data_IF_137320431734
#
_entry.id   IF_137320431734
#
_cell.length_a   1.000
_cell.length_b   1.000
_cell.length_c   1.000
_cell.angle_alpha   90.00
_cell.angle_beta   90.00
_cell.angle_gamma   90.00
#
_symmetry.space_group_name_H-M   'P 1'
#
loop_
_entity.id
_entity.type
_entity.pdbx_description
1 polymer ?
#
# COMPACT_ATOMS: atom_id res chain seq x y z
N UNK A 1 10.89 2.94 -5.02
CA UNK A 1 10.39 1.61 -6.31
C UNK A 1 10.28 0.52 -5.18
N UNK A 2 9.11 1.35 -4.35
CA UNK A 2 8.67 0.77 -3.16
C UNK A 2 7.17 0.99 -2.82
N UNK A 3 6.73 1.59 -3.54
CA UNK A 3 5.01 2.30 -3.70
C UNK A 3 4.60 1.49 -4.55
N UNK A 4 3.28 0.83 -4.40
CA UNK A 4 2.03 0.07 -4.97
C UNK A 4 1.66 1.10 -5.75
N UNK A 5 1.33 2.24 -5.68
CA UNK A 5 0.37 3.55 -6.07
C UNK A 5 0.94 4.91 -5.71
N UNK A 6 1.66 5.35 -6.66
CA UNK A 6 1.79 6.58 -6.47
C UNK A 6 0.61 7.92 -6.47
N UNK A 7 0.71 8.76 -6.20
CA UNK A 7 -1.10 9.45 -6.37
C UNK A 7 -0.37 11.30 -6.34
N UNK A 8 1.04 10.99 -6.78
CA UNK A 8 1.31 12.61 -6.89
C UNK A 8 1.51 13.22 -7.95
N UNK A 9 0.62 12.57 -8.97
CA UNK A 9 -0.30 12.82 -10.08
C UNK A 9 -1.25 13.51 -9.77
N UNK A 10 -2.00 13.36 -8.58
CA UNK A 10 -2.88 14.89 -8.50
C UNK A 10 -2.40 15.98 -8.26
N UNK A 11 -1.33 16.19 -7.15
CA UNK A 11 -0.55 17.14 -7.59
C UNK A 11 -0.28 17.93 -8.68
N UNK A 12 0.48 17.17 -9.76
CA UNK A 12 0.62 17.30 -11.12
C UNK A 12 -0.83 17.61 -12.26
N UNK A 13 -1.75 17.79 -11.47
CA UNK A 13 -2.49 17.89 -11.85
C UNK A 13 -3.60 17.01 -12.84
N UNK A 14 -2.43 16.29 -13.39
CA UNK A 14 -2.96 14.81 -14.59
C UNK A 14 -3.97 13.70 -14.11
N UNK A 15 -4.39 13.82 -12.29
CA UNK A 15 -5.59 13.00 -12.30
C UNK A 15 -6.33 13.82 -11.10
N UNK A 16 -7.64 13.66 -11.10
CA UNK A 16 -8.49 14.04 -9.38
C UNK A 16 -8.21 13.40 -8.88
N UNK A 17 -8.94 13.32 -7.18
CA UNK A 17 -8.63 12.82 -6.22
C UNK A 17 -9.90 11.10 -6.11
N UNK A 18 -10.87 11.92 -6.94
CA UNK A 18 -11.70 10.54 -7.34
C UNK A 18 -11.26 9.21 -8.48
N UNK A 19 -10.43 10.09 -9.58
CA UNK A 19 -9.96 9.11 -10.15
C UNK A 19 -8.88 8.23 -9.89
N UNK A 20 -8.11 9.37 -8.62
CA UNK A 20 -6.87 8.11 -8.49
C UNK A 20 -7.73 7.72 -7.28
N UNK A 21 -8.77 8.05 -6.05
CA UNK A 21 -9.31 7.12 -5.68
C UNK A 21 -10.12 5.69 -6.21
N UNK A 22 -10.44 5.77 -7.55
CA UNK A 22 -11.60 4.40 -8.43
C UNK A 22 -10.01 3.56 -8.49
N UNK A 23 -8.95 4.22 -9.24
CA UNK A 23 -7.32 3.46 -9.00
C UNK A 23 -6.71 2.79 -8.16
N UNK A 24 -7.39 3.15 -6.94
CA UNK A 24 -6.91 2.57 -5.55
C UNK A 24 -7.60 1.23 -5.74
N UNK A 25 -9.04 1.61 -5.31
CA UNK A 25 -9.85 0.66 -5.14
C UNK A 25 -9.93 -0.81 -6.10
N UNK A 26 -9.82 -0.46 -7.52
CA UNK A 26 -9.14 -1.76 -8.82
C UNK A 26 -7.82 -2.28 -8.09
N UNK A 27 -7.07 -1.85 -7.70
CA UNK A 27 -5.74 -1.78 -7.31
C UNK A 27 -5.76 -2.96 -6.05
N UNK A 28 -6.46 -2.12 -4.87
CA UNK A 28 -7.13 -3.19 -4.06
C UNK A 28 -7.66 -4.61 -4.10
N UNK A 29 -8.94 -4.67 -4.98
CA UNK A 29 -9.30 -5.62 -5.83
C UNK A 29 -8.62 -6.61 -6.27
N UNK A 30 -7.20 -6.60 -7.20
CA UNK A 30 -6.32 -6.96 -7.50
C UNK A 30 -5.43 -7.22 -6.54
N UNK A 31 -4.90 -7.16 -5.57
CA UNK A 31 -4.13 -7.35 -4.75
C UNK A 31 -4.63 -8.82 -3.59
N UNK A 32 -6.05 -8.34 -3.51
CA UNK A 32 -7.10 -9.10 -2.95
C UNK A 32 -6.99 -10.44 -3.50
N UNK A 33 -7.24 -10.38 -4.82
CA UNK A 33 -7.13 -11.42 -6.00
C UNK A 33 -6.21 -12.25 -6.44
N UNK A 34 -4.85 -11.29 -5.32
CA UNK A 34 -3.77 -12.83 -5.42
C UNK A 34 -2.67 -11.51 -6.32
N UNK A 35 -2.62 -10.87 -6.87
CA UNK A 35 -1.87 -9.84 -7.09
C UNK A 35 -0.41 -9.43 -6.12
N UNK A 36 0.83 -9.60 -6.26
CA UNK A 36 1.65 -8.88 -5.19
C UNK A 36 1.95 -7.58 -5.17
N UNK A 37 2.09 -7.68 -3.73
CA UNK A 37 2.33 -5.64 -3.60
C UNK A 37 4.08 -5.74 -3.07
N UNK A 38 4.72 -4.36 -3.39
CA UNK A 38 5.81 -4.35 -3.12
C UNK A 38 6.76 -4.68 -2.18
N UNK A 39 5.84 -4.69 -1.15
CA UNK A 39 6.24 -5.44 -0.40
C UNK A 39 6.88 -6.37 0.45
N UNK A 40 5.45 -7.55 -0.61
CA UNK A 40 6.02 -9.11 -0.82
C UNK A 40 7.01 -9.31 -1.79
N UNK A 41 6.74 -8.25 -3.08
CA UNK A 41 7.88 -8.59 -4.26
C UNK A 41 9.48 -8.51 -3.69
N UNK A 42 9.52 -7.31 -2.87
CA UNK A 42 10.68 -7.35 -2.02
C UNK A 42 11.25 -8.03 -0.41
N UNK A 43 10.57 -8.60 0.17
CA UNK A 43 10.52 -9.25 0.86
C UNK A 43 10.24 -8.54 2.29
N UNK A 44 9.90 -7.25 2.36
CA UNK A 44 9.39 -6.99 3.87
C UNK A 44 7.68 -7.45 3.86
N UNK A 45 8.04 -7.93 5.12
CA UNK A 45 7.17 -8.59 5.99
C UNK A 45 7.40 -9.69 6.96
N UNK A 46 8.68 -10.18 6.81
CA UNK A 46 9.26 -10.67 8.07
C UNK A 46 9.53 -10.20 9.31
N UNK A 47 9.07 -8.74 8.82
CA UNK A 47 8.86 -7.90 10.67
C UNK A 47 7.63 -7.49 10.62
N UNK A 48 6.83 -7.39 9.91
CA UNK A 48 5.49 -7.09 10.32
C UNK A 48 4.22 -7.61 11.13
N UNK A 49 4.89 -9.18 11.73
CA UNK A 49 3.68 -9.53 13.05
C UNK A 49 4.84 -9.22 13.79
N UNK A 50 4.38 -8.15 14.14
CA UNK A 50 4.18 -7.42 16.35
C UNK A 50 3.20 -7.53 16.23
N UNK A 51 3.05 -8.33 16.85
CA UNK A 51 1.59 -7.92 17.87
C UNK A 51 1.88 -7.53 19.09
N UNK A 52 2.78 -6.38 19.01
CA UNK A 52 2.72 -5.69 20.58
C UNK A 52 3.37 -4.31 20.39
N UNK A 53 2.68 -3.36 21.46
CA UNK A 53 3.09 -4.29 22.87
C UNK A 53 1.88 -2.93 23.88
N UNK A 54 1.06 -3.46 24.47
CA UNK A 54 0.21 -2.28 25.59
C UNK A 54 0.61 -1.91 26.62
N UNK A 55 1.92 -1.83 27.01
CA UNK A 55 2.49 -1.85 28.36
C UNK A 55 3.79 -1.02 28.49
N UNK A 56 4.40 -1.14 29.27
CA UNK A 56 6.37 -0.78 29.60
C UNK A 56 6.78 -1.87 29.44
N UNK A 57 8.30 -2.44 29.16
CA UNK A 57 8.95 -3.36 29.57
C UNK A 57 9.66 -3.45 30.70
N UNK A 58 9.78 -4.21 31.52
CA UNK A 58 10.82 -4.42 32.15
C UNK A 58 12.23 -5.32 31.89
#
# INVERSE_FOLDING_TARGET
DDMDVNCGTIVEGEETIEQAGERIYQRLIEMASGARTRSEELGYGSQEFVPWIMNAIM
#
